data_IF_988072806883
#
_entry.id   IF_988072806883
#
_cell.length_a   1.000
_cell.length_b   1.000
_cell.length_c   1.000
_cell.angle_alpha   90.00
_cell.angle_beta   90.00
_cell.angle_gamma   90.00
#
_symmetry.space_group_name_H-M   'P 1'
#
loop_
_entity.id
_entity.type
_entity.pdbx_description
1 polymer ?
#
# COMPACT_ATOMS: atom_id res chain seq x y z
N UNK A 1 -5.85 33.86 -15.67
CA UNK A 1 -6.50 33.02 -14.99
C UNK A 1 -7.06 31.87 -15.74
N UNK A 2 -6.27 31.21 -16.04
CA UNK A 2 -6.24 30.09 -17.55
C UNK A 2 -6.80 28.64 -16.99
N UNK A 3 -6.55 28.53 -15.21
CA UNK A 3 -6.49 26.67 -14.80
C UNK A 3 -7.73 26.72 -14.27
N UNK A 4 -8.68 27.36 -14.46
CA UNK A 4 -10.29 27.18 -13.59
C UNK A 4 -10.84 25.82 -14.56
N UNK A 5 -11.15 24.69 -14.29
CA UNK A 5 -11.74 23.58 -14.56
C UNK A 5 -10.55 22.65 -15.43
N UNK A 6 -9.41 22.67 -14.86
CA UNK A 6 -8.02 21.78 -15.25
C UNK A 6 -7.58 20.91 -14.19
N UNK A 7 -7.51 19.44 -14.70
CA UNK A 7 -7.42 18.05 -13.55
C UNK A 7 -6.12 17.60 -14.29
N UNK A 8 -5.37 17.19 -13.04
CA UNK A 8 -4.06 16.52 -13.32
C UNK A 8 -4.63 15.36 -12.83
N UNK A 9 -4.37 14.04 -13.91
CA UNK A 9 -3.96 12.92 -13.54
C UNK A 9 -2.94 12.66 -12.43
N UNK A 10 -3.29 11.70 -11.82
CA UNK A 10 -2.05 11.71 -10.55
C UNK A 10 -1.24 10.32 -11.16
N UNK A 11 -2.25 9.54 -11.96
CA UNK A 11 -1.26 8.22 -12.41
C UNK A 11 -0.25 8.57 -13.47
N UNK A 12 -0.94 9.38 -14.02
CA UNK A 12 0.39 9.85 -15.43
C UNK A 12 0.17 11.22 -15.97
N UNK A 13 0.13 12.06 -14.57
CA UNK A 13 0.71 13.32 -14.67
C UNK A 13 -0.21 14.76 -15.98
N UNK A 14 -0.76 13.66 -16.66
CA UNK A 14 -1.33 14.67 -17.55
C UNK A 14 -2.38 15.34 -17.45
N UNK A 15 -2.68 16.59 -18.10
CA UNK A 15 -3.68 17.60 -17.73
C UNK A 15 -5.04 17.79 -18.53
N UNK A 16 -6.23 17.29 -18.31
CA UNK A 16 -7.41 17.35 -18.92
C UNK A 16 -8.74 18.65 -18.33
N UNK A 17 -9.46 18.48 -19.36
CA UNK A 17 -10.60 19.52 -18.90
C UNK A 17 -11.18 19.07 -17.90
N UNK A 18 -12.04 18.99 -17.28
CA UNK A 18 -12.93 18.58 -16.00
C UNK A 18 -14.48 18.79 -16.90
N UNK A 19 -14.66 20.37 -18.12
CA UNK A 19 -15.74 20.24 -18.90
C UNK A 19 -16.53 21.46 -18.08
N UNK A 20 -17.28 22.31 -19.12
CA UNK A 20 -18.32 23.41 -18.80
C UNK A 20 -19.44 23.19 -18.73
N UNK A 21 -20.22 23.87 -17.47
CA UNK A 21 -19.76 24.46 -16.64
C UNK A 21 -18.67 23.51 -15.76
N UNK A 22 -18.17 24.46 -14.94
CA UNK A 22 -17.02 23.87 -14.36
C UNK A 22 -17.82 23.13 -12.51
N UNK A 23 -18.17 21.45 -12.82
CA UNK A 23 -18.50 20.86 -11.73
C UNK A 23 -17.70 20.49 -11.03
N UNK A 24 -16.83 20.76 -9.31
CA UNK A 24 -16.44 20.14 -8.93
C UNK A 24 -16.78 18.66 -8.17
N UNK A 25 -18.50 18.75 -8.23
CA UNK A 25 -19.05 17.09 -7.54
C UNK A 25 -19.33 16.38 -8.85
N UNK A 26 -19.27 16.74 -10.14
CA UNK A 26 -19.56 15.68 -11.04
C UNK A 26 -18.48 16.04 -12.23
N UNK A 27 -17.14 16.68 -12.48
CA UNK A 27 -16.25 16.35 -13.84
C UNK A 27 -17.10 15.32 -15.03
N UNK A 28 -17.18 16.01 -16.31
CA UNK A 28 -17.66 15.32 -16.94
C UNK A 28 -16.77 15.73 -18.69
N UNK A 29 -15.92 16.43 -18.71
CA UNK A 29 -14.68 16.69 -19.78
C UNK A 29 -14.08 15.77 -19.81
N UNK A 30 -12.95 16.01 -20.69
CA UNK A 30 -11.64 15.15 -21.02
C UNK A 30 -11.49 14.22 -19.82
N UNK A 31 -11.13 14.88 -18.77
CA UNK A 31 -10.96 14.25 -17.33
C UNK A 31 -11.57 13.30 -17.35
N UNK A 32 -13.21 12.61 -17.45
CA UNK A 32 -13.94 11.68 -17.22
C UNK A 32 -13.49 10.68 -18.49
N UNK A 33 -13.66 11.41 -19.66
CA UNK A 33 -13.07 10.72 -20.71
C UNK A 33 -11.82 9.37 -21.08
N UNK A 34 -10.72 10.16 -20.17
CA UNK A 34 -9.43 10.05 -19.87
C UNK A 34 -9.59 8.97 -18.68
N UNK A 35 -10.01 9.21 -17.69
CA UNK A 35 -10.48 7.81 -16.52
C UNK A 35 -11.37 6.68 -17.10
N UNK A 36 -12.42 6.56 -18.14
CA UNK A 36 -12.84 5.78 -18.83
C UNK A 36 -11.98 5.29 -19.98
N UNK A 37 -11.40 5.32 -20.81
CA UNK A 37 -10.53 4.95 -21.60
C UNK A 37 -8.87 4.13 -21.46
N UNK A 38 -8.63 5.34 -20.27
CA UNK A 38 -7.22 4.93 -19.57
C UNK A 38 -7.25 4.21 -18.30
N UNK A 39 -8.42 4.60 -17.54
CA UNK A 39 -8.64 3.19 -16.27
C UNK A 39 -7.64 4.18 -15.09
N UNK A 40 -7.60 5.73 -15.49
CA UNK A 40 -6.93 6.26 -14.41
C UNK A 40 -8.07 6.89 -13.37
N UNK A 41 -8.25 6.77 -12.21
CA UNK A 41 -9.87 6.93 -12.05
C UNK A 41 -9.67 8.27 -11.18
N UNK A 42 -8.25 8.58 -11.13
CA UNK A 42 -8.09 9.85 -9.96
C UNK A 42 -7.30 10.74 -10.78
N UNK A 43 -7.72 12.11 -10.27
CA UNK A 43 -7.19 13.25 -11.06
C UNK A 43 -7.46 14.22 -9.74
N UNK A 44 -6.69 15.10 -10.04
CA UNK A 44 -6.18 16.43 -8.67
C UNK A 44 -6.88 17.94 -9.31
N UNK A 45 -7.14 18.37 -8.90
CA UNK A 45 -7.71 19.74 -9.20
C UNK A 45 -6.04 20.71 -9.61
N UNK A 46 -6.00 21.87 -10.64
CA UNK A 46 -4.83 22.15 -11.03
C UNK A 46 -4.96 23.29 -10.05
N UNK A 47 -5.67 23.82 -9.89
CA UNK A 47 -6.39 25.62 -8.80
C UNK A 47 -6.03 24.97 -7.46
N UNK A 48 -6.83 23.83 -7.17
CA UNK A 48 -6.77 23.42 -5.24
C UNK A 48 -5.75 22.21 -5.75
N UNK A 49 -5.12 21.99 -4.65
CA UNK A 49 -4.25 21.05 -5.14
C UNK A 49 -4.44 20.18 -4.30
N UNK A 50 -5.43 20.34 -3.17
CA UNK A 50 -5.90 19.08 -1.96
C UNK A 50 -7.20 18.63 -2.30
N UNK A 51 -8.00 18.77 -3.83
CA UNK A 51 -9.05 18.75 -3.83
C UNK A 51 -8.84 17.92 -4.91
N UNK A 52 -9.04 16.21 -5.00
CA UNK A 52 -9.12 15.50 -6.11
C UNK A 52 -10.42 14.86 -6.58
N UNK A 53 -10.65 14.25 -7.20
CA UNK A 53 -11.72 13.23 -8.01
C UNK A 53 -11.76 12.16 -8.00
N UNK A 54 -12.39 10.93 -7.61
CA UNK A 54 -12.45 9.90 -8.17
C UNK A 54 -13.33 9.38 -8.98
N UNK A 55 -13.32 9.13 -10.77
CA UNK A 55 -14.83 8.88 -11.69
C UNK A 55 -15.23 7.64 -11.06
N UNK A 56 -14.11 6.86 -10.56
CA UNK A 56 -14.63 5.43 -10.37
C UNK A 56 -15.99 5.40 -9.22
N UNK A 57 -15.75 6.05 -8.63
CA UNK A 57 -16.50 6.31 -7.19
C UNK A 57 -17.12 7.83 -7.34
N UNK A 58 -17.29 8.03 -8.32
CA UNK A 58 -18.22 9.61 -8.65
C UNK A 58 -18.23 10.46 -7.12
N UNK A 59 -16.89 10.98 -6.55
CA UNK A 59 -17.15 11.36 -5.48
C UNK A 59 -15.73 12.63 -5.63
N UNK A 60 -15.62 13.74 -4.91
CA UNK A 60 -14.43 14.39 -4.93
C UNK A 60 -14.32 14.08 -3.50
N UNK A 61 -12.99 13.95 -3.02
CA UNK A 61 -11.95 13.51 -2.28
C UNK A 61 -10.73 14.28 -2.00
N UNK A 62 -10.53 14.46 -0.76
CA UNK A 62 -9.53 15.72 -0.06
C UNK A 62 -8.04 14.97 -0.52
N UNK A 63 -6.80 15.29 -0.86
CA UNK A 63 -5.47 14.61 -0.86
C UNK A 63 -4.74 15.76 -0.05
N UNK A 64 -4.69 15.21 1.23
CA UNK A 64 -4.12 15.61 2.03
C UNK A 64 -2.87 16.73 1.74
N UNK A 65 -3.01 18.43 2.82
CA UNK A 65 -1.75 19.41 2.08
C UNK A 65 -0.40 18.47 2.74
N UNK A 66 0.50 18.86 1.51
CA UNK A 66 1.71 18.43 1.83
C UNK A 66 2.37 19.69 2.25
N UNK A 67 2.86 20.23 3.28
CA UNK A 67 3.50 21.16 3.90
C UNK A 67 4.68 20.56 4.83
N UNK A 68 5.71 20.78 4.65
CA UNK A 68 6.96 20.41 5.55
C UNK A 68 7.25 20.04 6.71
N UNK A 69 6.32 20.81 7.05
CA UNK A 69 6.71 21.32 8.98
C UNK A 69 5.53 20.69 9.61
N UNK A 70 5.15 20.05 10.26
CA UNK A 70 4.57 19.62 11.81
C UNK A 70 5.03 18.13 12.28
N UNK A 71 5.73 17.74 12.51
CA UNK A 71 6.04 16.53 13.38
C UNK A 71 5.72 16.88 15.00
N UNK A 72 5.18 15.79 16.07
CA UNK A 72 5.00 15.60 16.84
C UNK A 72 3.54 16.95 17.44
N UNK A 73 2.58 17.08 17.57
CA UNK A 73 2.30 16.51 19.28
C UNK A 73 0.75 15.86 18.83
N UNK A 74 0.46 14.85 19.16
CA UNK A 74 -0.69 13.94 19.13
C UNK A 74 -0.42 13.01 20.16
N UNK A 75 0.30 12.62 20.83
CA UNK A 75 -0.11 11.59 21.95
C UNK A 75 0.19 12.36 23.05
N UNK A 76 -1.10 12.69 23.79
CA UNK A 76 -1.00 12.98 24.94
C UNK A 76 -2.14 14.50 24.61
N UNK A 77 -3.67 13.56 25.53
CA UNK A 77 -4.49 14.51 25.51
C UNK A 77 -5.84 13.76 25.45
N UNK A 78 -6.58 13.01 25.83
CA UNK A 78 -8.05 12.37 25.90
C UNK A 78 -7.72 11.44 26.91
N UNK A 79 -7.39 12.50 28.88
CA UNK A 79 -8.31 12.23 29.58
C UNK A 79 -8.14 13.48 30.56
N UNK A 80 -9.16 13.97 31.09
CA UNK A 80 -9.88 15.11 31.48
C UNK A 80 -10.94 15.93 30.48
N UNK A 81 -12.40 15.65 30.15
CA UNK A 81 -13.40 16.82 30.55
C UNK A 81 -13.89 15.81 30.62
N UNK A 82 -14.68 15.17 31.76
CA UNK A 82 -15.91 14.88 32.46
C UNK A 82 -16.37 15.60 33.87
N UNK A 83 -16.70 16.50 33.82
CA UNK A 83 -16.86 17.25 34.82
C UNK A 83 -18.29 17.05 35.97
N UNK A 84 -18.46 16.95 37.29
CA UNK A 84 -18.73 16.03 37.83
C UNK A 84 -20.33 16.32 38.04
N UNK A 85 -20.88 14.96 38.64
CA UNK A 85 -22.40 15.15 39.01
C UNK A 85 -23.12 13.99 39.45
N UNK A 86 -22.78 14.07 41.04
CA UNK A 86 -23.48 13.60 42.61
C UNK A 86 -24.28 12.44 42.25
N UNK A 87 -23.85 11.37 42.89
CA UNK A 87 -24.78 11.08 44.49
C UNK A 87 -25.44 9.67 44.00
N UNK A 88 -25.23 8.85 45.13
CA UNK A 88 -25.80 7.93 45.77
C UNK A 88 -25.29 6.56 45.17
N UNK A 89 -24.74 5.37 46.27
CA UNK A 89 -24.37 4.05 46.51
C UNK A 89 -25.98 3.47 46.56
N UNK A 90 -26.54 2.16 46.14
CA UNK A 90 -26.61 1.10 47.22
C UNK A 90 -26.69 -0.05 46.27
N UNK A 91 -25.91 -1.14 47.13
CA UNK A 91 -26.40 -2.69 47.04
C UNK A 91 -26.83 -3.84 46.04
N UNK A 92 -26.41 -4.99 45.52
CA UNK A 92 -27.27 -6.27 46.49
C UNK A 92 -27.30 -7.06 44.82
N UNK A 93 -26.45 -8.73 45.31
CA UNK A 93 -26.44 -9.54 44.94
C UNK A 93 -28.01 -10.15 44.19
N UNK A 94 -27.72 -11.28 42.96
CA UNK A 94 -28.45 -11.78 42.78
C UNK A 94 -29.13 -12.24 41.04
N UNK A 95 -29.00 -13.55 40.98
CA UNK A 95 -29.52 -14.62 40.56
C UNK A 95 -29.89 -14.93 38.89
N UNK A 96 -29.16 -15.52 37.98
CA UNK A 96 -30.17 -16.50 36.97
C UNK A 96 -30.87 -16.56 35.79
N UNK A 97 -30.87 -16.02 34.29
CA UNK A 97 -31.49 -17.29 33.53
C UNK A 97 -31.04 -16.96 32.68
N UNK A 98 -30.67 -17.76 31.89
CA UNK A 98 -30.55 -17.36 29.68
C UNK A 98 -31.76 -17.49 29.05
N UNK A 99 -31.03 -16.95 28.16
CA UNK A 99 -31.83 -17.10 27.01
C UNK A 99 -30.67 -16.57 25.26
N UNK A 100 -30.55 -17.27 25.01
CA UNK A 100 -29.74 -17.71 23.72
C UNK A 100 -30.10 -16.85 22.45
N UNK A 101 -29.53 -16.11 22.06
CA UNK A 101 -29.48 -15.77 20.54
C UNK A 101 -28.11 -15.24 19.98
N UNK A 102 -27.56 -16.17 18.84
CA UNK A 102 -26.74 -16.02 18.06
C UNK A 102 -27.32 -15.02 17.52
N UNK A 103 -26.52 -13.84 17.42
CA UNK A 103 -26.25 -12.76 16.04
C UNK A 103 -24.99 -12.77 15.94
N UNK A 104 -24.67 -13.10 14.85
CA UNK A 104 -23.40 -12.87 14.46
C UNK A 104 -23.07 -11.13 13.92
N UNK A 105 -22.07 -10.77 15.24
CA UNK A 105 -22.10 -9.22 15.27
C UNK A 105 -20.87 -9.17 14.28
N UNK A 106 -20.69 -8.38 13.02
CA UNK A 106 -20.53 -7.47 12.19
C UNK A 106 -19.64 -6.61 12.80
N UNK A 107 -18.26 -7.15 13.37
CA UNK A 107 -16.91 -6.34 13.37
C UNK A 107 -17.15 -5.11 12.53
N UNK A 108 -16.64 -4.13 12.85
CA UNK A 108 -16.30 -2.86 12.30
C UNK A 108 -15.64 -2.64 12.25
N UNK A 109 -15.37 -2.38 10.43
CA UNK A 109 -14.09 -2.05 9.72
C UNK A 109 -13.59 -1.03 10.67
N UNK A 110 -12.37 -1.15 11.27
CA UNK A 110 -11.45 -0.45 11.49
C UNK A 110 -10.57 -0.10 10.74
N UNK A 111 -11.09 1.18 9.78
CA UNK A 111 -10.05 2.22 9.18
C UNK A 111 -9.18 2.67 9.93
N UNK A 112 -7.51 2.06 10.26
CA UNK A 112 -6.50 2.58 9.97
C UNK A 112 -6.11 3.66 9.56
N UNK A 113 -5.86 5.25 10.44
CA UNK A 113 -5.56 6.08 9.90
C UNK A 113 -4.17 5.72 9.11
N UNK A 114 -3.85 6.52 8.48
CA UNK A 114 -2.41 6.00 7.67
C UNK A 114 -1.46 6.66 8.18
N UNK A 115 -0.51 6.14 9.20
CA UNK A 115 0.74 6.74 9.35
C UNK A 115 1.98 5.94 8.33
N UNK A 116 1.74 7.13 7.31
CA UNK A 116 2.32 6.81 6.25
C UNK A 116 4.09 7.48 6.32
N UNK A 117 4.79 6.14 6.65
CA UNK A 117 6.14 6.95 6.37
C UNK A 117 6.24 7.20 5.10
N UNK A 118 6.91 8.60 4.78
CA UNK A 118 6.95 9.11 3.94
C UNK A 118 7.80 8.76 2.64
N UNK A 119 7.15 8.27 1.48
CA UNK A 119 7.80 7.90 -0.22
C UNK A 119 6.84 9.07 -0.66
N UNK A 120 6.90 10.36 -1.18
CA UNK A 120 5.72 10.92 -2.45
C UNK A 120 6.29 10.17 -3.56
N UNK A 121 5.49 9.02 -4.32
CA UNK A 121 5.07 9.02 -5.20
C UNK A 121 3.07 8.60 -5.40
N UNK A 122 2.72 9.10 -5.79
CA UNK A 122 1.13 9.05 -6.15
C UNK A 122 0.57 7.62 -6.51
N UNK A 123 1.44 6.51 -6.40
CA UNK A 123 0.78 5.11 -6.35
C UNK A 123 0.66 4.96 -4.80
N UNK A 124 -0.42 5.16 -4.59
CA UNK A 124 -1.38 4.43 -3.56
C UNK A 124 -1.73 3.30 -3.46
N UNK A 125 -1.86 2.40 -2.46
CA UNK A 125 -1.82 0.83 -2.78
C UNK A 125 -2.87 0.02 -1.91
N UNK A 126 -3.60 -0.40 -2.70
CA UNK A 126 -4.83 -1.57 -1.95
C UNK A 126 -4.02 -2.79 -1.31
N UNK A 127 -4.85 -2.76 0.31
CA UNK A 127 -4.46 -3.33 0.95
C UNK A 127 -4.96 -4.36 0.85
N UNK A 128 -4.67 -5.79 0.13
CA UNK A 128 -5.31 -7.20 -0.16
C UNK A 128 -4.79 -8.60 0.53
N UNK A 129 -5.33 -9.00 1.19
CA UNK A 129 -5.28 -10.49 2.09
C UNK A 129 -4.35 -11.39 1.07
N UNK A 130 -3.43 -12.25 1.94
CA UNK A 130 -2.65 -13.18 1.51
C UNK A 130 -3.45 -14.41 2.31
N UNK A 131 -3.41 -15.53 1.12
CA UNK A 131 -3.88 -16.78 2.13
C UNK A 131 -2.88 -17.56 3.40
N UNK A 132 -3.37 -17.61 4.14
CA UNK A 132 -2.65 -18.54 5.73
C UNK A 132 -3.02 -19.77 5.36
N UNK A 133 -1.70 -20.59 5.03
CA UNK A 133 -1.87 -22.10 4.94
C UNK A 133 -1.19 -22.35 6.61
N UNK A 134 -1.41 -22.12 7.15
CA UNK A 134 -1.17 -22.40 8.95
C UNK A 134 0.78 -21.87 9.02
N UNK A 135 1.58 -22.28 8.31
CA UNK A 135 2.42 -21.32 8.47
C UNK A 135 3.54 -20.68 7.87
N UNK A 136 2.58 -19.90 6.59
CA UNK A 136 3.22 -19.08 6.22
C UNK A 136 2.66 -17.49 6.55
N UNK A 137 2.36 -16.95 7.78
CA UNK A 137 1.92 -15.45 8.21
C UNK A 137 3.18 -15.00 8.59
N UNK A 138 4.52 -15.55 9.08
CA UNK A 138 5.62 -14.51 8.72
C UNK A 138 6.10 -14.24 7.51
N UNK A 139 5.98 -14.88 6.09
CA UNK A 139 5.59 -14.38 5.02
C UNK A 139 4.88 -13.48 4.70
N UNK A 140 3.74 -13.73 4.90
CA UNK A 140 2.56 -13.00 4.39
C UNK A 140 2.83 -11.43 5.36
N UNK A 141 3.21 -11.19 6.71
CA UNK A 141 3.04 -9.95 7.24
C UNK A 141 4.34 -9.11 6.60
N UNK A 142 5.51 -9.87 6.39
CA UNK A 142 6.30 -10.10 5.48
C UNK A 142 6.64 -8.96 4.13
N UNK A 143 5.76 -9.65 3.33
CA UNK A 143 5.39 -9.42 2.07
C UNK A 143 4.54 -7.93 2.35
N UNK A 144 3.49 -8.01 3.35
CA UNK A 144 2.42 -6.83 3.47
C UNK A 144 3.88 -5.84 3.70
N UNK A 145 4.31 -5.77 4.67
CA UNK A 145 4.97 -4.28 5.17
C UNK A 145 6.08 -4.27 3.58
N UNK A 146 6.52 -5.36 2.86
CA UNK A 146 7.09 -4.80 1.61
C UNK A 146 6.19 -4.35 0.76
N UNK A 147 4.78 -4.55 0.61
CA UNK A 147 4.10 -3.76 -0.33
C UNK A 147 3.88 -2.24 -0.12
N UNK A 148 3.70 -2.10 1.36
CA UNK A 148 3.65 -0.67 1.57
C UNK A 148 5.09 0.31 1.49
N UNK A 149 6.13 0.04 1.03
CA UNK A 149 7.46 0.72 0.79
C UNK A 149 7.06 1.50 -0.93
N UNK A 150 6.65 2.26 -0.74
CA UNK A 150 7.03 3.23 -1.89
C UNK A 150 7.98 3.25 -2.51
N UNK A 151 9.13 3.65 -2.17
CA UNK A 151 10.45 2.84 -2.74
C UNK A 151 10.57 1.77 -3.04
N UNK A 152 10.66 0.61 -2.79
CA UNK A 152 10.39 -0.40 -3.40
C UNK A 152 9.49 -0.77 -4.32
N UNK A 153 8.35 -0.16 -4.34
CA UNK A 153 7.23 -0.34 -5.40
C UNK A 153 7.73 -0.14 -6.56
N UNK A 154 8.15 1.64 -6.51
CA UNK A 154 9.02 2.31 -7.65
C UNK A 154 10.03 1.59 -8.50
N UNK A 155 10.61 1.43 -7.47
CA UNK A 155 11.91 0.75 -8.21
C UNK A 155 11.62 -0.69 -9.01
N UNK A 156 10.84 -1.55 -7.89
CA UNK A 156 10.23 -2.91 -8.91
C UNK A 156 9.25 -3.16 -10.19
N UNK A 157 8.42 -1.82 -10.25
CA UNK A 157 8.13 -1.62 -11.53
C UNK A 157 8.90 -0.78 -12.23
N UNK A 158 10.09 -0.11 -12.04
CA UNK A 158 10.87 0.12 -13.20
C UNK A 158 10.96 -0.44 -14.36
N UNK A 159 10.58 -0.09 -15.45
CA UNK A 159 11.01 -0.99 -17.13
C UNK A 159 12.22 -1.18 -16.67
N UNK A 160 13.25 -0.46 -16.66
CA UNK A 160 15.14 -1.15 -16.53
C UNK A 160 15.04 -1.25 -15.17
N UNK A 161 14.09 -1.95 -14.72
CA UNK A 161 14.70 -2.88 -13.40
C UNK A 161 14.88 -4.58 -14.01
N UNK A 162 16.31 -4.58 -13.44
CA UNK A 162 17.12 -6.03 -14.30
C UNK A 162 16.11 -7.41 -13.54
N UNK A 163 15.37 -7.82 -13.15
CA UNK A 163 14.39 -8.99 -12.29
C UNK A 163 14.32 -10.01 -13.30
N UNK A 164 14.69 -11.07 -12.72
CA UNK A 164 15.13 -12.55 -12.86
C UNK A 164 13.04 -12.84 -12.49
N UNK A 165 12.82 -14.39 -12.46
CA UNK A 165 11.54 -15.12 -11.99
C UNK A 165 11.42 -14.63 -10.36
N UNK A 166 11.97 -14.35 -9.74
CA UNK A 166 11.43 -14.12 -8.30
C UNK A 166 10.92 -12.47 -8.22
N UNK A 167 11.95 -11.93 -8.83
CA UNK A 167 11.65 -10.54 -9.15
C UNK A 167 10.38 -10.27 -10.09
N UNK A 168 10.60 -10.97 -10.88
CA UNK A 168 9.10 -10.87 -11.73
C UNK A 168 7.50 -11.04 -10.93
N UNK A 169 7.54 -12.26 -10.22
CA UNK A 169 6.51 -12.57 -9.69
C UNK A 169 6.59 -11.53 -8.09
N UNK A 170 7.15 -11.15 -7.44
CA UNK A 170 7.23 -9.66 -6.91
C UNK A 170 6.58 -8.70 -7.60
N UNK A 171 7.19 -8.48 -8.60
CA UNK A 171 6.52 -6.88 -9.42
C UNK A 171 4.74 -7.12 -9.81
N UNK A 172 4.36 -8.58 -9.95
CA UNK A 172 3.09 -8.80 -10.19
C UNK A 172 2.46 -8.67 -9.04
N UNK A 173 2.66 -8.66 -7.91
CA UNK A 173 2.69 -8.16 -6.54
C UNK A 173 2.57 -6.84 -6.04
N UNK A 174 3.03 -6.19 -6.46
CA UNK A 174 3.23 -4.83 -7.10
C UNK A 174 2.13 -4.02 -8.21
N UNK A 175 1.75 -4.60 -8.83
CA UNK A 175 0.62 -4.68 -9.85
C UNK A 175 -0.65 -4.81 -9.11
N UNK A 176 -0.79 -5.67 -8.63
CA UNK A 176 -1.82 -6.41 -8.27
C UNK A 176 -2.81 -5.71 -7.20
N UNK A 177 -1.42 -4.80 -6.33
CA UNK A 177 -2.03 -4.21 -5.29
C UNK A 177 -2.59 -2.51 -5.57
N UNK A 178 -1.92 -2.52 -6.76
CA UNK A 178 -2.64 -1.11 -7.34
C UNK A 178 -4.14 -0.36 -6.71
N UNK A 179 -4.16 1.04 -6.61
CA UNK A 179 -5.40 1.40 -6.09
C UNK A 179 -6.62 1.43 -7.47
N UNK A 180 -6.48 0.87 -8.72
CA UNK A 180 -6.73 0.93 -9.27
C UNK A 180 -7.81 -0.86 -9.44
N UNK A 181 -7.24 -1.49 -8.98
CA UNK A 181 -7.56 -3.08 -8.76
C UNK A 181 -8.46 -3.27 -7.55
N UNK A 182 -9.87 -4.42 -7.82
CA UNK A 182 -10.30 -4.92 -6.97
C UNK A 182 -9.87 -5.53 -5.40
N UNK A 183 -10.57 -4.82 -4.15
CA UNK A 183 -9.73 -4.94 -2.97
C UNK A 183 -10.16 -6.36 -2.67
N UNK A 184 -11.22 -7.03 -3.52
CA UNK A 184 -11.78 -8.23 -2.79
C UNK A 184 -11.00 -9.23 -2.76
N UNK A 185 -10.28 -9.54 -4.00
CA UNK A 185 -9.30 -10.76 -4.45
C UNK A 185 -8.21 -10.78 -3.54
N UNK A 186 -7.62 -12.19 -2.94
CA UNK A 186 -6.38 -12.59 -2.51
C UNK A 186 -5.38 -12.51 -3.36
N UNK A 187 -4.24 -12.26 -2.37
CA UNK A 187 -2.68 -12.07 -3.57
C UNK A 187 -2.46 -13.38 -3.27
N UNK A 188 -1.45 -13.98 -4.39
CA UNK A 188 -0.86 -15.36 -4.41
C UNK A 188 0.70 -15.21 -4.24
N UNK A 189 1.18 -15.53 -2.86
CA UNK A 189 2.98 -15.32 -2.82
C UNK A 189 2.92 -16.80 -3.01
N UNK A 190 2.66 -17.89 -3.65
CA UNK A 190 3.16 -18.61 -3.59
C UNK A 190 4.47 -19.47 -4.87
N UNK A 191 4.89 -18.67 -5.50
CA UNK A 191 5.75 -19.02 -6.31
C UNK A 191 6.80 -18.31 -5.55
N UNK A 192 6.93 -17.30 -4.66
CA UNK A 192 7.53 -16.79 -3.90
C UNK A 192 8.24 -17.58 -2.75
N UNK A 193 7.34 -18.23 -2.55
CA UNK A 193 7.47 -19.00 -0.99
C UNK A 193 7.97 -20.41 -1.43
N UNK A 194 7.80 -21.01 -2.65
CA UNK A 194 8.18 -22.20 -2.99
C UNK A 194 10.24 -22.08 -3.63
N UNK A 195 9.98 -20.39 -4.13
CA UNK A 195 11.54 -20.16 -4.66
C UNK A 195 12.43 -20.13 -3.37
N UNK A 196 12.05 -19.63 -2.51
CA UNK A 196 13.00 -19.23 -0.95
C UNK A 196 12.76 -20.54 -0.56
N UNK A 197 11.75 -21.61 -0.62
CA UNK A 197 12.10 -23.25 -0.07
C UNK A 197 13.05 -23.61 -0.61
N UNK A 198 13.10 -23.67 -2.08
CA UNK A 198 14.36 -24.19 -2.71
C UNK A 198 15.31 -23.86 -2.98
N UNK A 199 16.27 -22.54 -2.59
CA UNK A 199 17.18 -22.34 -2.42
C UNK A 199 17.64 -22.53 -1.46
N UNK A 200 16.68 -21.77 0.35
CA UNK A 200 17.58 -22.51 1.65
C UNK A 200 16.46 -23.45 1.92
N UNK A 201 16.40 -24.84 1.87
CA UNK A 201 15.55 -25.92 1.99
C UNK A 201 16.07 -25.91 3.27
N UNK A 202 17.07 -26.15 4.33
CA UNK A 202 17.81 -26.27 5.49
C UNK A 202 17.13 -25.27 6.75
N UNK A 203 16.31 -23.79 5.67
CA UNK A 203 16.03 -23.01 6.58
C UNK A 203 14.10 -23.08 6.52
N UNK A 204 13.66 -22.63 5.35
CA UNK A 204 12.67 -22.68 5.21
C UNK A 204 11.66 -24.33 5.20
N UNK A 205 11.48 -24.99 5.84
CA UNK A 205 10.78 -26.54 5.85
C UNK A 205 9.22 -26.06 6.11
N UNK A 206 8.82 -27.05 5.29
CA UNK A 206 7.21 -27.27 5.71
C UNK A 206 7.14 -27.62 6.76
N UNK A 207 5.70 -27.11 7.46
CA UNK A 207 5.30 -27.38 8.68
C UNK A 207 6.27 -26.90 9.75
N UNK A 208 6.99 -25.44 9.33
CA UNK A 208 7.78 -24.49 10.80
C UNK A 208 7.28 -23.03 10.46
N UNK A 209 6.97 -22.21 11.27
CA UNK A 209 6.78 -21.13 11.51
C UNK A 209 8.40 -20.65 11.66
N UNK A 210 8.97 -19.65 10.61
CA UNK A 210 10.06 -19.36 10.84
C UNK A 210 10.49 -18.09 11.14
N UNK A 211 11.32 -17.16 11.23
CA UNK A 211 11.64 -15.58 11.19
C UNK A 211 11.49 -14.27 10.25
N UNK A 212 10.41 -13.68 10.45
CA UNK A 212 10.50 -12.59 9.41
C UNK A 212 11.43 -12.03 9.00
N UNK A 213 12.63 -11.46 9.86
CA UNK A 213 13.88 -10.92 9.47
C UNK A 213 14.45 -11.83 8.23
N UNK A 214 14.47 -13.40 8.77
CA UNK A 214 15.13 -14.38 8.14
C UNK A 214 14.63 -14.29 6.98
N UNK A 215 13.26 -14.71 6.71
CA UNK A 215 12.76 -14.65 5.23
C UNK A 215 12.88 -13.42 4.52
N UNK A 216 12.94 -12.31 4.90
CA UNK A 216 13.30 -10.75 4.79
C UNK A 216 14.76 -10.64 3.45
N UNK A 217 15.78 -11.30 4.52
CA UNK A 217 16.77 -11.17 4.07
C UNK A 217 16.95 -12.21 2.72
N UNK A 218 16.59 -13.19 2.79
CA UNK A 218 16.69 -14.38 2.01
C UNK A 218 15.54 -14.11 1.09
N UNK A 219 14.93 -13.85 0.95
CA UNK A 219 14.18 -12.97 -0.57
C UNK A 219 15.09 -11.90 -0.99
N UNK A 220 15.17 -10.56 -0.24
CA UNK A 220 16.12 -9.93 -0.91
C UNK A 220 17.46 -10.71 -1.70
N UNK A 221 18.43 -11.06 -1.09
CA UNK A 221 19.45 -12.41 -1.45
C UNK A 221 19.17 -13.16 -2.44
N UNK A 222 17.87 -13.10 -2.88
CA UNK A 222 16.92 -14.01 -3.78
C UNK A 222 17.44 -13.31 -5.32
N UNK A 223 16.21 -11.81 -4.92
CA UNK A 223 16.33 -11.00 -6.03
C UNK A 223 17.54 -10.22 -6.33
N UNK A 224 18.69 -10.06 -5.47
CA UNK A 224 19.70 -9.31 -5.73
C UNK A 224 20.70 -10.35 -6.53
N UNK A 225 20.75 -11.74 -6.16
CA UNK A 225 21.34 -12.61 -7.04
C UNK A 225 20.87 -12.64 -8.79
N UNK A 226 19.24 -12.37 -8.57
CA UNK A 226 18.74 -12.18 -9.83
C UNK A 226 19.52 -10.96 -10.74
N UNK A 227 19.03 -10.22 -9.74
CA UNK A 227 19.69 -8.32 -10.35
C UNK A 227 21.34 -8.61 -11.21
N UNK A 228 21.87 -9.06 -10.28
CA UNK A 228 23.58 -9.41 -10.79
C UNK A 228 23.55 -9.73 -11.65
N UNK A 229 22.91 -11.50 -11.75
CA UNK A 229 23.11 -12.41 -13.27
C UNK A 229 22.44 -11.44 -14.47
N UNK A 230 21.53 -11.04 -14.57
CA UNK A 230 20.92 -10.36 -15.64
C UNK A 230 21.77 -8.79 -16.14
N UNK A 231 22.56 -7.99 -14.90
CA UNK A 231 23.41 -6.73 -15.13
C UNK A 231 24.89 -7.75 -15.81
N UNK A 232 25.30 -8.93 -15.36
CA UNK A 232 25.92 -9.48 -16.37
C UNK A 232 25.86 -10.09 -17.49
N UNK A 233 24.25 -9.97 -17.96
CA UNK A 233 23.96 -10.33 -19.13
C UNK A 233 24.18 -8.83 -19.89
N UNK A 234 23.44 -7.99 -19.36
CA UNK A 234 23.13 -6.20 -19.87
C UNK A 234 24.63 -5.69 -20.42
N UNK A 235 25.62 -5.74 -19.25
CA UNK A 235 27.01 -5.16 -19.35
C UNK A 235 27.77 -5.92 -20.60
N UNK A 236 27.33 -7.49 -20.55
CA UNK A 236 28.07 -7.82 -21.99
C UNK A 236 27.46 -7.44 -23.28
N UNK A 237 25.98 -6.40 -23.43
CA UNK A 237 25.81 -6.15 -24.36
C UNK A 237 25.71 -4.50 -24.37
N UNK A 238 26.91 -4.23 -23.39
CA UNK A 238 26.91 -2.47 -23.48
C UNK A 238 25.81 -1.40 -22.02
N UNK A 239 25.06 -2.67 -22.03
CA UNK A 239 24.11 -1.55 -20.92
C UNK A 239 24.42 -1.10 -19.54
N UNK A 240 23.98 -0.58 -18.90
CA UNK A 240 23.90 0.19 -17.49
C UNK A 240 23.41 -0.79 -16.92
N UNK A 241 24.30 -0.84 -15.09
CA UNK A 241 24.21 -1.95 -14.33
C UNK A 241 22.97 -1.34 -13.11
N UNK A 242 22.09 -1.86 -13.48
CA UNK A 242 20.86 -1.64 -11.86
C UNK A 242 21.39 -2.35 -10.89
N UNK A 243 21.54 -1.12 -9.68
CA UNK A 243 21.35 -1.48 -8.50
C UNK A 243 20.79 -2.28 -7.55
N UNK A 244 21.24 -3.14 -6.70
CA UNK A 244 20.57 -4.05 -6.17
C UNK A 244 19.37 -3.48 -4.89
N UNK A 245 18.36 -4.25 -4.74
CA UNK A 245 17.27 -3.78 -3.61
C UNK A 245 18.16 -3.22 -2.59
N UNK A 246 18.53 -4.46 -2.23
CA UNK A 246 19.57 -4.28 -0.44
C UNK A 246 19.71 -3.00 -0.08
N UNK A 247 20.89 -3.27 -1.16
CA UNK A 247 21.62 -1.61 -0.95
C UNK A 247 21.11 -0.13 -1.36
N UNK A 248 20.26 -0.65 -1.99
CA UNK A 248 19.57 0.74 -2.61
C UNK A 248 18.57 1.55 -1.92
N UNK A 249 17.78 0.31 -0.87
CA UNK A 249 16.85 0.55 0.23
C UNK A 249 16.95 0.92 1.35
N UNK A 250 18.15 -0.34 1.80
CA UNK A 250 18.40 -0.60 3.59
C UNK A 250 19.42 0.30 3.64
N UNK A 251 20.40 0.36 2.75
CA UNK A 251 22.18 1.21 3.34
C UNK A 251 22.16 2.38 3.71
N UNK A 252 22.12 2.66 5.12
CA UNK A 252 22.42 3.57 6.01
C UNK A 252 23.79 3.65 6.95
N UNK A 253 24.52 4.64 6.42
CA UNK A 253 25.78 4.60 7.68
C UNK A 253 25.48 4.72 8.99
N UNK A 254 25.82 3.81 9.91
CA UNK A 254 25.93 4.45 11.22
C UNK A 254 26.75 5.31 11.53
N UNK A 255 26.46 6.64 11.65
CA UNK A 255 27.83 7.72 12.17
C UNK A 255 28.26 7.88 13.30
#
# INVERSE_FOLDING_TARGET
EDDQGMMKCIDCAYFFCSGWPVDREDPQGHARWHAGEHQHWVARWCDEPNLGYCFMCSRPMRLSDWSEDDYAVAARNEKDQQMPGDSVAKDGWGSVSGIAKDERQRVPRIAMDDVASGYANGDGHVIRGMPNHGETCYMNATLQCLLALGKLRTKIRSPDAHLGSIGLHLRELFVETRISNDARGMLDPSMILTAVRERYPDRFEAWKMEDSHEFLLSLFNIVDAEVEEENGRHVLEGGEVFPTFNVSLFWGSAV
#
